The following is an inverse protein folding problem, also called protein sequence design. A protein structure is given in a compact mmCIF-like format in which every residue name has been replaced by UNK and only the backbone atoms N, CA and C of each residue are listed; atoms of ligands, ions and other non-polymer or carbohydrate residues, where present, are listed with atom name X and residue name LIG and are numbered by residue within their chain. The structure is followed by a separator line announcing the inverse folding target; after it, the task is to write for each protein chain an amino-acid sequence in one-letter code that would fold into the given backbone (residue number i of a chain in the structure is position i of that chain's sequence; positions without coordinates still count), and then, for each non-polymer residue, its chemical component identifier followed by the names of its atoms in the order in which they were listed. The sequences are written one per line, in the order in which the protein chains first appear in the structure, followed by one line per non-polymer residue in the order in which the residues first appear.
data_IF_778532726915
#
_entry.id   IF_778532726915
#
_cell.length_a   1.000
_cell.length_b   1.000
_cell.length_c   1.000
_cell.angle_alpha   90.00
_cell.angle_beta   90.00
_cell.angle_gamma   90.00
#
_symmetry.space_group_name_H-M   'P 1'
#
loop_
_entity.id
_entity.type
_entity.pdbx_description
1 polymer ?
#
# COMPACT_ATOMS: atom_id res chain seq x y z
N UNK A 1 50.77 -10.35 15.30
CA UNK A 1 49.20 -10.39 16.36
C UNK A 1 48.87 -9.02 16.10
N UNK A 2 48.75 -8.24 15.11
CA UNK A 2 47.74 -6.86 14.90
C UNK A 2 46.93 -6.52 13.80
N UNK A 3 47.27 -7.09 13.21
CA UNK A 3 46.21 -7.18 11.64
C UNK A 3 45.03 -8.15 11.78
N UNK A 4 44.54 -8.53 12.69
CA UNK A 4 43.66 -9.15 12.76
C UNK A 4 42.40 -8.98 13.82
N UNK A 5 42.02 -7.71 14.00
CA UNK A 5 41.30 -7.05 14.80
C UNK A 5 40.69 -5.72 13.79
N UNK A 6 41.09 -5.30 13.01
CA UNK A 6 40.85 -4.32 12.15
C UNK A 6 39.58 -4.89 11.22
N UNK A 7 39.58 -5.84 11.02
CA UNK A 7 37.94 -6.33 10.43
C UNK A 7 36.67 -5.77 11.33
N UNK A 8 36.90 -4.38 11.46
CA UNK A 8 35.57 -3.75 11.70
C UNK A 8 34.66 -4.42 10.65
N UNK A 9 33.85 -5.78 11.06
CA UNK A 9 32.24 -5.48 10.03
C UNK A 9 32.08 -4.81 9.04
N UNK A 10 32.58 -4.88 7.89
CA UNK A 10 31.73 -4.28 6.36
C UNK A 10 30.68 -5.45 6.47
N UNK A 11 29.76 -4.70 6.83
CA UNK A 11 28.37 -5.31 7.51
C UNK A 11 27.77 -5.44 5.57
N UNK A 12 27.70 -6.63 4.79
CA UNK A 12 27.63 -6.79 3.66
C UNK A 12 26.27 -6.31 3.26
N UNK A 13 26.07 -5.59 2.94
CA UNK A 13 24.40 -4.74 2.31
C UNK A 13 23.65 -5.04 3.21
N UNK A 14 23.03 -4.53 3.71
CA UNK A 14 21.61 -3.85 4.53
C UNK A 14 20.77 -4.60 3.59
N UNK A 15 19.90 -5.29 3.08
CA UNK A 15 19.19 -5.72 2.45
C UNK A 15 17.78 -4.97 2.77
N UNK A 16 17.80 -3.85 2.07
CA UNK A 16 16.17 -2.59 2.57
C UNK A 16 15.53 -3.38 2.47
N UNK A 17 14.61 -3.63 3.55
CA UNK A 17 13.17 -4.42 3.00
C UNK A 17 12.68 -3.46 3.88
N UNK A 18 11.04 -3.49 3.33
CA UNK A 18 10.46 -2.17 3.58
C UNK A 18 8.70 -2.65 3.55
N UNK A 19 8.57 -4.36 3.66
CA UNK A 19 7.57 -4.68 4.00
C UNK A 19 6.95 -4.45 5.04
N UNK A 20 7.26 -3.97 6.43
CA UNK A 20 6.74 -3.91 7.65
C UNK A 20 6.17 -2.68 6.90
N UNK A 21 6.55 -1.31 6.60
CA UNK A 21 5.59 -0.40 6.47
C UNK A 21 4.51 -0.38 5.28
N UNK A 22 5.03 -1.26 4.55
CA UNK A 22 3.94 -1.60 3.64
C UNK A 22 2.85 -2.61 4.01
N UNK A 23 3.13 -3.29 4.77
CA UNK A 23 1.94 -3.79 6.19
C UNK A 23 1.48 -2.86 6.81
N UNK A 24 1.62 -1.80 7.08
CA UNK A 24 1.04 -0.66 7.65
C UNK A 24 0.37 -0.01 7.30
N UNK A 25 0.87 -0.08 5.93
CA UNK A 25 -0.27 1.29 5.06
C UNK A 25 -1.07 0.47 4.65
N UNK A 26 -0.93 -0.59 4.23
CA UNK A 26 -2.00 -1.93 3.46
C UNK A 26 -3.54 -1.86 4.72
N UNK A 27 -2.89 -2.41 6.26
CA UNK A 27 -3.47 -2.46 7.45
C UNK A 27 -4.65 -0.64 7.53
N UNK A 28 -4.02 0.21 7.31
CA UNK A 28 -4.10 1.74 7.54
C UNK A 28 -5.40 1.64 6.71
N UNK A 29 -4.96 1.73 5.03
CA UNK A 29 -5.91 2.14 3.96
C UNK A 29 -7.20 0.70 4.06
N UNK A 30 -7.22 -0.03 4.67
CA UNK A 30 -8.26 -1.04 4.97
C UNK A 30 -9.26 -0.51 6.38
N UNK A 31 -8.62 0.34 7.43
CA UNK A 31 -9.16 0.79 8.19
C UNK A 31 -9.69 1.88 7.93
N UNK A 32 -9.37 2.69 7.13
CA UNK A 32 -9.53 4.10 6.10
C UNK A 32 -10.80 3.56 5.40
N UNK A 33 -10.70 2.91 4.48
CA UNK A 33 -11.69 2.56 3.39
C UNK A 33 -13.62 1.71 4.12
N UNK A 34 -13.00 0.75 5.53
CA UNK A 34 -14.24 0.14 6.34
C UNK A 34 -15.11 1.26 7.47
N UNK A 35 -13.93 2.40 7.64
CA UNK A 35 -15.02 3.30 8.63
C UNK A 35 -15.46 4.67 7.59
N UNK A 36 -15.44 4.31 6.12
CA UNK A 36 -15.30 5.37 5.17
C UNK A 36 -16.94 4.87 4.99
N UNK A 37 -16.69 3.70 4.49
CA UNK A 37 -18.30 3.00 3.70
C UNK A 37 -19.71 3.37 4.04
N UNK A 38 -19.79 3.13 5.23
CA UNK A 38 -20.91 3.56 5.64
C UNK A 38 -21.36 4.82 5.37
N UNK A 39 -20.59 5.78 5.39
CA UNK A 39 -20.91 7.08 4.87
C UNK A 39 -21.05 7.51 3.63
N UNK A 40 -20.21 6.82 2.50
CA UNK A 40 -20.76 6.86 1.55
C UNK A 40 -21.25 6.04 0.27
N UNK A 41 -21.57 4.79 1.16
CA UNK A 41 -22.21 3.78 0.35
C UNK A 41 -23.53 4.42 -0.60
N UNK A 42 -23.55 5.19 -0.58
CA UNK A 42 -24.70 5.64 -0.99
C UNK A 42 -24.40 6.57 -2.06
N UNK A 43 -23.16 7.05 -2.66
CA UNK A 43 -23.20 8.14 -3.70
C UNK A 43 -21.62 7.29 -3.82
N UNK A 44 -20.88 5.99 -3.78
CA UNK A 44 -20.08 4.79 -4.61
C UNK A 44 -20.80 4.35 -5.80
N UNK A 45 -20.15 4.07 -6.88
CA UNK A 45 -20.86 3.66 -8.27
C UNK A 45 -20.44 2.30 -8.17
N UNK A 46 -20.03 1.80 -6.87
CA UNK A 46 -19.86 -0.18 -6.73
C UNK A 46 -21.18 -0.27 -5.66
N UNK A 47 -21.34 -1.37 -6.03
CA UNK A 47 -22.01 -2.24 -4.71
C UNK A 47 -21.20 -2.22 -3.35
N UNK A 48 -22.14 -2.20 -2.60
CA UNK A 48 -21.15 -2.39 -0.47
C UNK A 48 -20.87 -3.51 -0.41
N UNK A 49 -21.41 -4.45 -1.53
CA UNK A 49 -20.74 -5.99 -1.10
C UNK A 49 -19.19 -6.08 -1.76
N UNK A 50 -19.00 -5.45 -3.47
CA UNK A 50 -18.01 -5.57 -3.74
C UNK A 50 -16.55 -4.88 -2.91
N UNK A 51 -17.25 -3.21 -2.34
CA UNK A 51 -16.10 -2.53 -1.77
C UNK A 51 -15.55 -3.31 -0.13
N UNK A 52 -16.71 -4.26 0.34
CA UNK A 52 -16.26 -5.08 1.47
C UNK A 52 -15.26 -6.01 1.29
N UNK A 53 -15.59 -6.61 0.02
CA UNK A 53 -14.43 -7.73 -0.82
C UNK A 53 -13.26 -7.06 -0.68
N UNK A 54 -12.90 -5.74 -1.50
CA UNK A 54 -11.89 -5.08 -1.62
C UNK A 54 -11.20 -4.68 -0.47
N UNK A 55 -11.73 -4.23 0.65
CA UNK A 55 -11.39 -3.98 2.22
C UNK A 55 -10.45 -5.32 2.26
N UNK A 56 -11.60 -6.94 2.71
CA UNK A 56 -10.87 -7.71 2.74
C UNK A 56 -9.68 -7.90 1.63
N UNK A 57 -9.57 -8.19 0.71
CA UNK A 57 -8.65 -8.58 -0.39
C UNK A 57 -6.95 -7.64 0.01
N UNK A 58 -7.01 -6.26 0.17
CA UNK A 58 -6.30 -5.36 0.75
C UNK A 58 -5.77 -5.65 2.57
N UNK A 59 -6.61 -6.01 3.31
CA UNK A 59 -6.20 -6.24 4.76
C UNK A 59 -5.44 -8.11 4.62
N UNK A 60 -6.14 -8.82 3.44
CA UNK A 60 -5.11 -9.93 3.68
C UNK A 60 -3.88 -9.95 3.16
N UNK A 61 -3.87 -8.66 2.00
CA UNK A 61 -2.20 -8.39 1.34
C UNK A 61 -1.47 -8.45 2.98
N UNK A 62 -1.93 -7.31 3.34
CA UNK A 62 -0.96 -7.02 4.87
C UNK A 62 -1.02 -7.97 5.44
N UNK A 63 -1.99 -8.79 6.03
CA UNK A 63 -1.78 -10.26 6.55
C UNK A 63 -0.82 -11.02 5.95
N UNK A 64 -0.73 -11.41 4.15
CA UNK A 64 0.61 -11.99 3.88
C UNK A 64 1.44 -11.51 3.45
N UNK A 65 2.06 -10.53 3.90
CA UNK A 65 3.29 -9.63 3.97
C UNK A 65 4.16 -10.19 4.77
N UNK A 66 5.63 -10.96 4.39
CA UNK A 66 6.27 -11.42 4.90
C UNK A 66 8.05 -11.58 3.88
N UNK A 67 8.69 -10.76 5.40
CA UNK A 67 10.39 -10.59 4.69
C UNK A 67 10.81 -11.82 4.54
N UNK A 68 10.06 -12.68 4.51
CA UNK A 68 10.91 -14.22 4.38
C UNK A 68 10.53 -14.66 2.50
N UNK A 69 9.50 -14.16 2.24
CA UNK A 69 9.00 -14.61 0.84
C UNK A 69 9.02 -13.36 -0.27
N UNK A 70 10.09 -13.69 -1.24
CA UNK A 70 10.23 -12.81 -2.27
C UNK A 70 8.63 -12.67 -3.05
N UNK A 71 8.00 -13.34 -3.31
CA UNK A 71 6.67 -13.24 -3.97
C UNK A 71 5.61 -12.57 -3.16
N UNK A 72 6.27 -11.81 -1.59
CA UNK A 72 5.21 -11.28 -0.92
C UNK A 72 5.25 -9.66 -1.74
N UNK A 73 6.38 -9.37 -2.16
CA UNK A 73 6.90 -8.43 -2.98
C UNK A 73 6.00 -7.77 -4.09
N UNK A 74 6.21 -8.70 -4.75
CA UNK A 74 5.52 -9.07 -6.08
C UNK A 74 3.55 -8.58 -5.98
N UNK A 75 3.37 -9.68 -5.45
CA UNK A 75 1.73 -9.46 -4.52
C UNK A 75 1.37 -7.85 -4.08
N UNK A 76 2.31 -7.09 -2.94
CA UNK A 76 2.45 -6.01 -2.63
C UNK A 76 2.18 -4.93 -3.92
N UNK A 77 2.95 -5.45 -4.41
CA UNK A 77 3.31 -4.10 -5.92
C UNK A 77 2.03 -3.96 -7.01
N UNK A 78 1.53 -5.34 -7.00
CA UNK A 78 0.56 -5.34 -8.04
C UNK A 78 -1.01 -4.38 -7.10
N UNK A 79 -1.11 -5.25 -6.25
CA UNK A 79 -1.76 -4.81 -5.20
C UNK A 79 -1.79 -3.07 -5.10
N UNK A 80 -0.64 -2.40 -4.83
CA UNK A 80 -0.22 -0.96 -4.94
C UNK A 80 -0.76 -0.40 -6.24
N UNK A 81 -0.23 -1.34 -7.61
CA UNK A 81 -0.74 -0.45 -8.61
C UNK A 81 -2.06 -0.44 -8.79
N UNK A 82 -2.69 -1.69 -8.50
CA UNK A 82 -4.02 -1.36 -8.95
C UNK A 82 -4.93 -0.93 -7.80
N UNK A 83 -4.32 -0.68 -6.33
CA UNK A 83 -4.89 -0.07 -5.55
C UNK A 83 -4.88 1.69 -5.75
N UNK A 84 -3.77 2.35 -5.95
CA UNK A 84 -3.24 3.82 -7.23
C UNK A 84 -4.12 4.10 -7.59
N UNK A 85 -4.04 2.87 -8.66
CA UNK A 85 -4.93 3.41 -10.43
C UNK A 85 -6.31 3.58 -9.88
N UNK A 86 -7.28 2.91 -8.80
CA UNK A 86 -8.75 2.58 -8.70
C UNK A 86 -8.95 4.13 -8.11
N UNK A 87 -7.96 4.40 -6.78
CA UNK A 87 -8.57 5.28 -5.82
C UNK A 87 -8.09 6.58 -6.52
N UNK A 88 -7.48 6.63 -7.16
CA UNK A 88 -6.50 7.99 -7.85
C UNK A 88 -8.21 8.20 -9.07
N UNK A 89 -8.66 7.10 -9.47
CA UNK A 89 -9.34 7.64 -10.81
C UNK A 89 -10.92 7.97 -10.17
N UNK A 90 -11.43 7.30 -8.78
CA UNK A 90 -12.14 7.82 -8.33
C UNK A 90 -12.34 8.87 -7.68
N UNK A 91 -11.07 9.14 -7.09
CA UNK A 91 -10.39 11.02 -6.66
C UNK A 91 -11.37 12.18 -7.66
N UNK A 92 -10.45 11.63 -8.94
CA UNK A 92 -10.64 12.47 -10.17
C UNK A 92 -12.25 12.82 -10.33
N UNK A 93 -12.96 11.38 -10.54
CA UNK A 93 -14.26 11.25 -10.72
C UNK A 93 -14.83 12.09 -9.31
N UNK A 94 -14.70 11.85 -8.05
CA UNK A 94 -15.15 12.50 -7.42
C UNK A 94 -15.25 14.12 -7.37
N UNK A 95 -13.73 14.59 -7.69
CA UNK A 95 -13.51 15.89 -7.97
C UNK A 95 -14.93 16.50 -8.74
N UNK A 96 -14.73 16.10 -10.07
CA UNK A 96 -15.48 16.37 -11.46
C UNK A 96 -17.03 16.57 -10.99
N UNK A 97 -17.33 15.14 -10.38
CA UNK A 97 -19.49 15.32 -10.50
C UNK A 97 -19.54 16.04 -9.03
N UNK A 98 -18.63 15.93 -7.62
CA UNK A 98 -19.60 16.59 -6.59
C UNK A 98 -18.40 18.03 -6.81
N UNK A 99 -17.23 17.96 -6.20
CA UNK A 99 -16.02 19.18 -5.63
C UNK A 99 -14.86 18.45 -5.54
N UNK A 100 -13.82 19.51 -5.47
CA UNK A 100 -12.59 19.54 -5.07
C UNK A 100 -12.34 19.48 -3.45
N UNK A 101 -13.67 19.96 -2.58
CA UNK A 101 -14.05 20.23 -1.65
C UNK A 101 -14.36 18.73 -0.95
N UNK A 102 -14.97 18.04 -1.81
CA UNK A 102 -16.01 16.74 -1.11
C UNK A 102 -15.22 15.75 -0.51
N UNK A 103 -15.73 15.49 0.61
CA UNK A 103 -14.75 14.61 1.52
C UNK A 103 -14.94 13.40 0.68
N UNK A 104 -15.45 12.59 0.01
CA UNK A 104 -15.53 11.62 -0.97
C UNK A 104 -13.50 11.66 -1.40
N UNK A 105 -13.65 12.84 -2.13
CA UNK A 105 -12.53 13.09 -3.00
C UNK A 105 -11.04 13.05 -2.24
N UNK A 106 -10.87 13.54 -0.86
CA UNK A 106 -10.28 13.89 0.50
C UNK A 106 -9.84 12.33 0.43
N UNK A 107 -11.13 11.54 0.88
CA UNK A 107 -10.35 10.01 1.10
C UNK A 107 -9.97 9.39 0.25
N UNK A 108 -10.36 9.13 -0.96
CA UNK A 108 -9.94 8.81 -2.05
C UNK A 108 -8.42 9.12 -2.58
N UNK A 109 -8.32 10.50 -2.56
CA UNK A 109 -6.61 11.08 -2.83
C UNK A 109 -5.67 11.05 -1.59
N UNK A 110 -6.30 10.39 -0.05
CA UNK A 110 -5.38 9.81 0.90
C UNK A 110 -4.91 8.38 0.60
N UNK A 111 -6.02 7.75 0.17
CA UNK A 111 -5.86 6.20 -0.06
C UNK A 111 -4.72 6.14 -1.34
N UNK A 112 -5.38 7.14 -2.29
CA UNK A 112 -4.13 7.38 -3.53
C UNK A 112 -2.95 7.23 -2.91
N UNK A 113 -2.73 8.31 -2.30
CA UNK A 113 -1.09 8.76 -2.21
C UNK A 113 -0.70 7.35 -0.92
N UNK A 114 -1.36 6.60 -0.23
CA UNK A 114 -1.16 5.61 0.96
C UNK A 114 -0.54 4.69 -0.10
N UNK A 115 -1.40 4.18 -1.51
CA UNK A 115 -1.08 3.51 -2.58
C UNK A 115 0.09 3.77 -3.22
N UNK A 116 0.87 4.77 -3.59
CA UNK A 116 1.58 5.34 -3.96
C UNK A 116 2.82 5.16 -3.68
N UNK A 117 2.81 5.56 -1.51
CA UNK A 117 3.80 4.93 -0.91
C UNK A 117 4.19 4.09 -1.19
N UNK A 118 3.32 3.09 -0.86
CA UNK A 118 3.06 1.36 -0.90
C UNK A 118 4.08 0.68 -1.79
N UNK A 119 3.30 1.37 -3.14
CA UNK A 119 4.14 1.01 -4.28
C UNK A 119 5.61 1.77 -4.81
N UNK A 120 6.47 2.39 -4.34
CA UNK A 120 7.53 2.95 -4.39
C UNK A 120 8.54 2.34 -3.31
N UNK A 121 7.68 1.99 -2.17
CA UNK A 121 8.52 0.91 -0.90
C UNK A 121 8.62 -0.59 -1.85
N UNK A 122 7.33 -0.67 -2.16
CA UNK A 122 7.59 -2.72 -2.80
C UNK A 122 8.50 -2.43 -3.93
N UNK A 123 8.45 -1.52 -4.54
CA UNK A 123 9.35 -1.31 -6.12
C UNK A 123 10.99 -1.21 -5.36
N UNK A 124 11.35 -0.63 -3.91
CA UNK A 124 12.30 -0.69 -3.61
C UNK A 124 13.02 -1.54 -2.70
N UNK A 125 11.63 -2.54 -2.06
CA UNK A 125 12.48 -4.05 -1.56
C UNK A 125 12.46 -4.87 -2.70
N UNK A 126 11.64 -5.08 -3.91
CA UNK A 126 12.23 -5.99 -4.62
C UNK A 126 13.43 -5.61 -5.93
N UNK A 127 14.13 -4.52 -6.22
CA UNK A 127 15.42 -4.21 -6.01
C UNK A 127 16.32 -4.81 -5.29
N UNK A 128 16.09 -4.46 -3.97
CA UNK A 128 17.18 -4.61 -2.96
C UNK A 128 17.41 -5.79 -3.11
N UNK A 129 16.69 -7.00 -3.02
CA UNK A 129 16.40 -8.72 -3.14
C UNK A 129 17.42 -9.15 -4.35
N UNK A 130 17.44 -7.94 -5.68
CA UNK A 130 18.20 -8.72 -6.80
C UNK A 130 19.39 -8.19 -6.93
N UNK A 131 20.27 -8.15 -5.61
CA UNK A 131 21.89 -7.62 -5.71
C UNK A 131 21.90 -8.34 -5.10
#
# INVERSE_FOLDING_TARGET
MDDLEKTSKEDPGHYHYYGDDIRKIFVGVGVVMLLALPFFNNILPVPAFISIISILVISLAAGLTNPRKQWTAIINTIASVIGLAVFEYYAVDAATRYSESSALFFVNQVIALAFFLALYLSTKTWRGWNK
#
